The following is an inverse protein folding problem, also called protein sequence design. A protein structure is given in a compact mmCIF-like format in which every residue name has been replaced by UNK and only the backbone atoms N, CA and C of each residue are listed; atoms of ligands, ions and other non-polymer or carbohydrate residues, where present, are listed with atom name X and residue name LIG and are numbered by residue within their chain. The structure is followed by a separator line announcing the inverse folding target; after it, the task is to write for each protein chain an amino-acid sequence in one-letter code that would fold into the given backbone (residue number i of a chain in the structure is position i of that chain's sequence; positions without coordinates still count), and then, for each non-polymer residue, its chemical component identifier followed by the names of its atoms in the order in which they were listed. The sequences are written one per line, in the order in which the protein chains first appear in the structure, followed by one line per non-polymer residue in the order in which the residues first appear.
data_IF_880465340596
#
_entry.id   IF_880465340596
#
_cell.length_a   1.000
_cell.length_b   1.000
_cell.length_c   1.000
_cell.angle_alpha   90.00
_cell.angle_beta   90.00
_cell.angle_gamma   90.00
#
_symmetry.space_group_name_H-M   'P 1'
#
loop_
_entity.id
_entity.type
_entity.pdbx_description
1 polymer ?
#
# COMPACT_ATOMS: atom_id res chain seq x y z
N UNK A 1 -29.12 3.08 -42.43
CA UNK A 1 -27.37 2.32 -42.18
C UNK A 1 -26.76 2.69 -43.54
N UNK A 2 -25.77 3.09 -43.10
CA UNK A 2 -24.29 3.81 -44.26
C UNK A 2 -24.15 2.40 -44.94
N UNK A 3 -24.26 2.42 -46.65
CA UNK A 3 -23.70 1.38 -47.27
C UNK A 3 -21.99 1.22 -47.36
N UNK A 4 -21.64 0.71 -45.94
CA UNK A 4 -20.30 0.00 -45.64
C UNK A 4 -20.41 -1.59 -46.00
N UNK A 5 -18.89 -1.65 -46.83
CA UNK A 5 -18.72 -2.67 -47.19
C UNK A 5 -19.00 -4.19 -46.13
N UNK A 6 -18.53 -3.76 -45.29
CA UNK A 6 -18.60 -4.63 -44.29
C UNK A 6 -19.74 -4.36 -43.05
N UNK A 7 -20.54 -5.22 -42.34
CA UNK A 7 -21.68 -5.32 -41.20
C UNK A 7 -20.26 -5.27 -39.91
N UNK A 8 -20.87 -4.93 -39.06
CA UNK A 8 -20.32 -4.90 -38.00
C UNK A 8 -21.00 -4.26 -36.51
N UNK A 9 -20.99 -4.82 -35.43
CA UNK A 9 -21.93 -4.85 -34.33
C UNK A 9 -20.89 -3.69 -33.50
N UNK A 10 -21.92 -3.17 -32.23
CA UNK A 10 -20.93 -1.78 -31.59
C UNK A 10 -20.38 -3.08 -30.26
N UNK A 11 -19.12 -3.19 -29.81
CA UNK A 11 -18.55 -3.40 -28.37
C UNK A 11 -18.09 -2.36 -27.63
N UNK A 12 -18.80 -2.37 -26.58
CA UNK A 12 -18.81 -1.24 -25.20
C UNK A 12 -18.97 -0.39 -26.25
N UNK A 13 -18.52 0.85 -25.21
CA UNK A 13 -18.23 2.19 -25.37
C UNK A 13 -18.09 2.54 -26.94
N UNK A 14 -17.13 2.40 -27.34
CA UNK A 14 -16.40 2.89 -28.36
C UNK A 14 -15.43 2.19 -29.25
N UNK A 15 -16.16 0.26 -29.35
CA UNK A 15 -15.20 -0.28 -30.12
C UNK A 15 -16.29 -1.16 -31.52
N UNK A 16 -15.95 -1.74 -32.15
CA UNK A 16 -16.87 -2.34 -33.18
C UNK A 16 -16.15 -3.59 -33.09
N UNK A 17 -16.96 -4.82 -33.51
CA UNK A 17 -16.73 -6.12 -33.80
C UNK A 17 -16.99 -6.57 -35.05
N UNK A 18 -15.87 -6.67 -35.68
CA UNK A 18 -16.15 -7.59 -36.84
C UNK A 18 -16.14 -9.12 -37.03
N UNK A 19 -16.98 -9.77 -37.82
CA UNK A 19 -16.90 -10.87 -37.72
C UNK A 19 -15.73 -11.36 -39.22
N UNK A 20 -14.85 -11.95 -39.15
CA UNK A 20 -13.97 -12.70 -39.99
C UNK A 20 -14.33 -13.13 -41.23
N UNK A 21 -15.63 -13.49 -41.10
CA UNK A 21 -16.77 -14.28 -42.54
C UNK A 21 -16.53 -12.82 -43.33
N UNK A 22 -17.17 -11.54 -42.90
CA UNK A 22 -17.13 -10.56 -43.17
C UNK A 22 -15.89 -9.96 -44.09
N UNK A 23 -14.77 -9.95 -43.53
CA UNK A 23 -13.45 -9.37 -44.09
C UNK A 23 -13.21 -10.22 -45.01
N UNK A 24 -13.51 -12.02 -44.94
CA UNK A 24 -13.32 -12.93 -46.25
C UNK A 24 -14.24 -12.43 -47.53
N UNK A 25 -15.35 -12.15 -47.07
CA UNK A 25 -16.13 -11.79 -48.30
C UNK A 25 -15.92 -10.63 -48.68
N UNK A 26 -15.60 -10.10 -48.10
CA UNK A 26 -15.25 -8.95 -48.77
C UNK A 26 -13.74 -8.36 -49.70
N UNK A 27 -12.92 -8.85 -48.54
CA UNK A 27 -11.35 -8.53 -49.24
C UNK A 27 -10.45 -10.27 -50.03
N UNK A 28 -10.97 -11.46 -49.80
CA UNK A 28 -10.90 -12.54 -49.86
C UNK A 28 -9.87 -13.53 -48.90
N UNK A 29 -9.48 -14.74 -49.46
CA UNK A 29 -8.92 -15.37 -47.95
C UNK A 29 -7.50 -14.89 -47.55
N UNK A 30 -7.42 -14.66 -46.38
CA UNK A 30 -6.64 -14.20 -45.62
C UNK A 30 -5.25 -15.01 -45.90
N UNK A 31 -4.33 -14.71 -46.20
CA UNK A 31 -3.09 -14.57 -46.58
C UNK A 31 -2.47 -14.95 -45.52
N UNK A 32 -1.38 -16.80 -45.15
CA UNK A 32 -0.55 -16.73 -43.80
C UNK A 32 0.54 -15.62 -44.54
N UNK A 33 0.81 -14.27 -44.03
CA UNK A 33 1.44 -13.67 -44.14
C UNK A 33 2.44 -13.32 -43.31
N UNK A 34 3.19 -14.07 -42.31
CA UNK A 34 3.52 -12.96 -41.44
C UNK A 34 4.19 -12.17 -41.55
N UNK A 35 3.70 -10.81 -41.03
CA UNK A 35 4.70 -9.30 -41.29
C UNK A 35 6.32 -9.76 -40.88
N UNK A 36 7.14 -9.10 -41.61
CA UNK A 36 8.12 -9.57 -41.65
C UNK A 36 9.14 -8.90 -40.17
N UNK A 37 8.31 -7.44 -39.99
CA UNK A 37 8.47 -6.60 -38.95
C UNK A 37 7.03 -6.22 -38.34
N UNK A 38 6.92 -6.01 -36.86
CA UNK A 38 5.63 -5.98 -35.96
C UNK A 38 5.05 -4.39 -36.36
N UNK A 39 3.80 -4.41 -36.63
CA UNK A 39 3.00 -3.21 -37.02
C UNK A 39 4.13 -2.35 -36.08
N UNK A 40 3.93 -0.75 -36.46
CA UNK A 40 4.17 0.51 -35.32
C UNK A 40 3.09 0.60 -34.66
N UNK A 41 2.49 -0.20 -33.43
CA UNK A 41 2.17 0.98 -32.78
C UNK A 41 1.50 1.84 -32.09
N UNK A 42 0.69 3.06 -32.58
CA UNK A 42 0.70 4.18 -32.08
C UNK A 42 0.83 4.51 -30.80
N UNK A 43 1.13 3.47 -29.94
CA UNK A 43 1.46 3.67 -28.34
C UNK A 43 3.19 3.26 -28.65
N UNK A 44 3.73 4.30 -28.37
CA UNK A 44 5.41 4.28 -28.32
C UNK A 44 5.39 3.29 -27.07
N UNK A 45 5.96 2.52 -26.67
CA UNK A 45 7.11 1.79 -26.06
C UNK A 45 6.07 2.02 -24.68
N UNK A 46 5.52 0.87 -24.50
CA UNK A 46 4.80 0.71 -22.44
C UNK A 46 6.10 0.40 -22.39
N UNK A 47 7.15 0.98 -21.75
CA UNK A 47 8.20 0.52 -21.43
C UNK A 47 8.02 -0.62 -20.44
N UNK A 48 9.19 -2.06 -20.92
CA UNK A 48 8.60 -3.24 -19.88
C UNK A 48 8.76 -2.32 -18.71
N UNK A 49 7.24 -2.53 -17.92
CA UNK A 49 7.32 -2.02 -16.83
C UNK A 49 7.89 -2.17 -15.23
N UNK A 50 9.27 -2.67 -15.85
CA UNK A 50 10.38 -2.95 -15.36
C UNK A 50 11.63 -2.16 -14.91
N UNK A 51 11.16 -0.96 -15.48
CA UNK A 51 12.75 -0.44 -15.41
C UNK A 51 13.09 0.18 -14.07
N UNK A 52 12.20 0.66 -13.33
CA UNK A 52 12.26 0.65 -12.02
C UNK A 52 12.68 -0.40 -10.84
N UNK A 53 11.92 -1.86 -11.56
CA UNK A 53 11.32 -2.67 -10.41
C UNK A 53 13.14 -2.79 -9.06
N UNK A 54 14.03 -3.08 -10.26
CA UNK A 54 15.19 -3.29 -9.49
C UNK A 54 15.39 -2.45 -8.21
N UNK A 55 15.02 -1.06 -8.84
CA UNK A 55 15.41 -0.21 -7.61
C UNK A 55 14.70 -0.06 -6.50
N UNK A 56 13.58 -0.29 -6.91
CA UNK A 56 12.17 -0.62 -5.51
C UNK A 56 12.51 -1.91 -4.70
N UNK A 57 12.85 -2.98 -5.44
CA UNK A 57 13.14 -4.11 -4.28
C UNK A 57 14.22 -4.14 -3.69
N UNK A 58 15.59 -2.89 -4.32
CA UNK A 58 16.66 -2.68 -3.41
C UNK A 58 16.17 -2.20 -2.45
N UNK A 59 15.08 -0.97 -2.24
CA UNK A 59 15.11 -0.30 -0.97
C UNK A 59 14.08 -0.53 -0.47
N UNK A 60 13.48 -1.82 -0.61
CA UNK A 60 12.10 -2.36 0.00
C UNK A 60 13.05 -3.51 0.85
N UNK A 61 14.40 -3.96 0.77
CA UNK A 61 15.25 -4.46 1.54
C UNK A 61 15.78 -3.82 2.30
N UNK A 62 16.08 -3.04 1.89
CA UNK A 62 16.65 -1.90 3.07
C UNK A 62 15.69 -1.75 4.44
N UNK A 63 14.23 -1.66 3.87
CA UNK A 63 13.39 -1.29 4.71
C UNK A 63 13.36 -2.03 5.64
N UNK A 64 13.14 -3.23 5.14
CA UNK A 64 12.74 -4.83 6.15
C UNK A 64 13.93 -4.59 6.90
N UNK A 65 15.16 -4.23 6.53
CA UNK A 65 16.03 -4.58 7.67
C UNK A 65 15.94 -3.66 8.56
N UNK A 66 16.07 -2.25 8.60
CA UNK A 66 15.59 -1.23 9.52
C UNK A 66 14.44 -1.65 10.49
N UNK A 67 12.84 -1.86 9.95
CA UNK A 67 12.24 -2.60 10.58
C UNK A 67 12.66 -3.80 11.38
N UNK A 68 13.44 -4.57 11.21
CA UNK A 68 14.13 -5.59 12.07
C UNK A 68 14.61 -5.02 13.17
N UNK A 69 15.54 -4.23 12.63
CA UNK A 69 16.53 -3.54 13.62
C UNK A 69 15.96 -2.87 14.81
N UNK A 70 14.71 -2.12 14.14
CA UNK A 70 14.18 -1.38 15.35
C UNK A 70 13.04 -2.43 16.27
N UNK A 71 12.53 -3.33 15.82
CA UNK A 71 11.90 -4.58 16.24
C UNK A 71 12.41 -5.18 17.17
N UNK A 72 13.73 -5.52 17.08
CA UNK A 72 14.69 -6.11 17.89
C UNK A 72 15.56 -4.68 19.02
N UNK A 73 15.26 -3.80 18.41
CA UNK A 73 15.68 -2.74 19.64
C UNK A 73 14.55 -2.44 20.51
N UNK A 74 13.02 -2.33 20.31
CA UNK A 74 12.37 -1.95 21.09
C UNK A 74 12.01 -3.10 21.78
N UNK A 75 11.87 -4.78 21.39
CA UNK A 75 11.77 -5.92 22.37
C UNK A 75 12.66 -5.70 23.33
N UNK A 76 14.05 -5.32 23.61
CA UNK A 76 15.18 -4.76 24.29
C UNK A 76 14.64 -3.55 25.43
N UNK A 77 13.28 -2.65 25.56
CA UNK A 77 13.21 -1.42 25.97
C UNK A 77 12.12 -2.55 26.99
N UNK A 78 11.77 -3.65 27.30
CA UNK A 78 11.23 -4.15 28.08
C UNK A 78 10.58 -2.86 29.37
N UNK A 79 9.42 -2.51 29.94
CA UNK A 79 8.93 -1.94 30.87
C UNK A 79 9.08 -2.56 32.11
N UNK A 80 9.70 -2.47 33.01
CA UNK A 80 9.58 -2.82 34.26
C UNK A 80 8.77 -1.78 35.52
N UNK A 81 7.31 -1.97 35.33
CA UNK A 81 7.10 -1.23 36.69
C UNK A 81 7.34 -1.42 37.72
N UNK A 82 8.26 -0.40 38.43
CA UNK A 82 8.39 -0.33 39.99
C UNK A 82 7.11 -0.99 40.30
N UNK A 83 7.06 -2.38 40.94
CA UNK A 83 6.06 -2.31 42.28
C UNK A 83 6.84 -1.91 43.30
N UNK A 84 6.38 -0.91 44.07
CA UNK A 84 6.43 -0.52 45.13
C UNK A 84 6.06 -1.64 46.18
N UNK A 85 7.29 -2.38 46.54
CA UNK A 85 6.96 -3.02 47.46
C UNK A 85 6.47 -2.26 48.76
N UNK A 86 5.62 -2.27 49.13
CA UNK A 86 4.65 -1.74 50.28
C UNK A 86 4.90 -2.44 51.50
N UNK A 87 6.73 -2.48 51.83
CA UNK A 87 6.74 -2.79 53.32
C UNK A 87 5.99 -2.33 54.24
N UNK A 88 4.68 -2.68 53.99
CA UNK A 88 4.17 -2.64 56.02
C UNK A 88 5.06 -3.56 57.00
N UNK A 89 6.04 -3.22 58.17
CA UNK A 89 5.26 -2.77 59.25
C UNK A 89 6.90 -2.42 59.87
N UNK A 90 6.77 -1.58 61.13
CA UNK A 90 5.77 -0.50 61.76
C UNK A 90 6.57 0.73 62.20
N UNK A 91 5.42 1.35 62.63
CA UNK A 91 5.59 2.13 63.83
C UNK A 91 6.30 3.46 63.84
N UNK A 92 5.79 4.33 63.84
CA UNK A 92 5.69 5.75 64.67
C UNK A 92 6.63 6.51 64.23
N UNK A 93 6.16 8.05 63.44
CA UNK A 93 5.83 9.38 64.15
C UNK A 93 5.37 9.83 63.52
N UNK A 94 4.07 10.48 62.93
CA UNK A 94 3.47 11.44 62.70
C UNK A 94 3.94 12.65 63.03
N UNK A 95 4.57 14.16 62.29
CA UNK A 95 3.78 14.31 60.76
C UNK A 95 4.75 15.18 60.61
N UNK A 96 5.27 15.57 59.19
CA UNK A 96 6.03 16.50 58.46
C UNK A 96 5.52 16.89 56.81
N UNK A 97 5.57 18.38 56.63
CA UNK A 97 4.25 18.88 55.82
C UNK A 97 4.57 18.15 54.25
N UNK A 98 3.65 17.39 54.11
CA UNK A 98 3.97 17.29 52.29
C UNK A 98 3.60 18.56 51.99
N UNK A 99 5.40 18.21 50.98
CA UNK A 99 5.40 19.09 49.92
C UNK A 99 4.71 18.72 48.90
N UNK A 100 3.64 19.12 48.45
CA UNK A 100 2.85 18.89 47.13
C UNK A 100 3.25 19.34 45.98
N UNK A 101 4.73 18.78 45.24
CA UNK A 101 5.76 18.79 43.87
C UNK A 101 3.88 18.80 43.00
N UNK A 102 3.45 19.69 42.39
CA UNK A 102 2.49 19.62 41.08
C UNK A 102 2.84 18.41 40.60
N UNK A 103 1.56 17.60 40.13
CA UNK A 103 1.64 16.72 39.90
C UNK A 103 1.66 16.95 37.79
N UNK A 104 2.76 16.36 37.30
CA UNK A 104 3.43 16.10 35.79
C UNK A 104 2.17 16.48 34.91
N UNK A 105 1.85 17.01 33.72
CA UNK A 105 1.06 17.64 32.91
C UNK A 105 0.06 16.10 32.59
N UNK A 106 1.07 15.44 32.45
CA UNK A 106 0.22 14.14 31.68
C UNK A 106 -0.68 13.22 32.55
N UNK A 107 -0.33 13.66 33.92
CA UNK A 107 -1.23 12.81 35.51
C UNK A 107 -2.57 14.11 35.34
N UNK A 108 -2.42 15.00 34.79
CA UNK A 108 -3.81 15.84 35.05
C UNK A 108 -5.06 15.36 33.90
N UNK A 109 -5.51 14.90 34.65
CA UNK A 109 -7.04 14.40 33.93
C UNK A 109 -7.87 15.18 33.46
N UNK A 110 -7.57 15.46 32.22
CA UNK A 110 -7.82 16.13 31.20
C UNK A 110 -9.62 16.07 30.46
N UNK A 111 -10.12 14.85 31.27
CA UNK A 111 -11.66 14.71 30.94
C UNK A 111 -12.30 14.03 32.49
N UNK A 112 -13.32 14.78 32.72
CA UNK A 112 -14.28 14.75 33.44
C UNK A 112 -15.28 14.43 32.80
N UNK A 113 -15.86 12.63 32.48
CA UNK A 113 -16.76 12.43 31.70
C UNK A 113 -17.77 12.88 32.89
N UNK A 114 -18.67 13.80 32.45
CA UNK A 114 -20.52 14.07 33.11
C UNK A 114 -20.97 12.79 32.89
N UNK A 115 -21.65 12.27 33.65
CA UNK A 115 -22.80 11.17 33.69
C UNK A 115 -23.93 11.89 32.69
#
# INVERSE_FOLDING_TARGET
MAAGRLSWEVEGENARRLETSELIRVYGELKPLAQQEAEKTAHGDTGSGTENSALILAELKALREEVAELRQAMRLIEYKPDTPQIDTVPADTETVPIETKPLPWWRKRLFTRQG
#
